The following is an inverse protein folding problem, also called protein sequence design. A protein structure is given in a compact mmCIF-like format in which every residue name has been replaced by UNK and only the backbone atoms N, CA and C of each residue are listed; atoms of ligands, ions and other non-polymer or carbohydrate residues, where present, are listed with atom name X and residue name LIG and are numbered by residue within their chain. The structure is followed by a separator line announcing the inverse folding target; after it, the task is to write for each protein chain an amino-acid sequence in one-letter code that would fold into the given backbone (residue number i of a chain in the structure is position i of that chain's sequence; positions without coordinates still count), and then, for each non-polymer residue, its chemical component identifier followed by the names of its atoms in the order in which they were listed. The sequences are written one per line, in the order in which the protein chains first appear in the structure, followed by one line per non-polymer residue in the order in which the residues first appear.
data_IF_483313436903
#
_entry.id   IF_483313436903
#
_cell.length_a   1.000
_cell.length_b   1.000
_cell.length_c   1.000
_cell.angle_alpha   90.00
_cell.angle_beta   90.00
_cell.angle_gamma   90.00
#
_symmetry.space_group_name_H-M   'P 1'
#
loop_
_entity.id
_entity.type
_entity.pdbx_description
1 polymer ?
#
# COMPACT_ATOMS: atom_id res chain seq x y z
N UNK A 1 15.10 -5.09 26.24
CA UNK A 1 14.52 -5.03 24.87
C UNK A 1 13.47 -4.50 24.29
N UNK A 2 13.18 -3.27 22.95
CA UNK A 2 11.81 -3.16 22.63
C UNK A 2 11.43 -4.36 22.13
N UNK A 3 9.78 -4.72 22.30
CA UNK A 3 9.56 -5.66 20.75
C UNK A 3 8.79 -4.42 19.83
N UNK A 4 8.86 -5.11 18.66
CA UNK A 4 8.75 -4.52 17.41
C UNK A 4 6.60 -4.66 17.31
N UNK A 5 6.37 -3.89 17.44
CA UNK A 5 4.95 -3.21 17.36
C UNK A 5 4.48 -3.55 15.48
N UNK A 6 3.44 -4.55 15.58
CA UNK A 6 3.18 -4.44 14.08
C UNK A 6 1.35 -4.46 13.39
N UNK A 7 1.16 -3.75 12.93
CA UNK A 7 -0.33 -3.37 12.37
C UNK A 7 -0.90 -3.76 11.02
N UNK A 8 -1.83 -3.64 10.19
CA UNK A 8 -2.32 -4.20 9.32
C UNK A 8 -2.74 -2.68 8.56
N UNK A 9 -2.43 -2.27 7.41
CA UNK A 9 -3.27 -1.13 6.34
C UNK A 9 -3.80 -1.93 5.43
N UNK A 10 -5.39 -2.23 5.68
CA UNK A 10 -5.86 -2.33 4.56
C UNK A 10 -6.34 -1.62 3.39
N UNK A 11 -6.26 -2.15 2.31
CA UNK A 11 -6.29 -1.33 1.02
C UNK A 11 -7.43 -0.43 0.77
N UNK A 12 -8.61 -1.20 1.83
CA UNK A 12 -10.53 -1.20 1.46
C UNK A 12 -9.99 -0.44 3.41
N UNK A 13 -10.02 0.11 3.50
CA UNK A 13 -10.25 1.20 5.10
C UNK A 13 -10.68 2.03 5.11
N UNK A 14 -11.13 2.66 6.24
CA UNK A 14 -11.27 3.99 6.21
C UNK A 14 -10.39 5.03 7.15
N UNK A 15 -9.29 4.80 6.86
CA UNK A 15 -8.15 5.21 6.92
C UNK A 15 -7.55 6.04 5.48
N UNK A 16 -8.38 6.70 4.65
CA UNK A 16 -8.28 7.30 3.63
C UNK A 16 -6.50 7.13 2.83
N UNK A 17 -6.65 5.76 2.18
CA UNK A 17 -5.26 4.85 1.68
C UNK A 17 -6.18 5.85 0.62
N UNK A 18 -4.84 6.78 -0.27
CA UNK A 18 -4.66 7.23 -1.77
C UNK A 18 -4.72 6.28 -2.87
N UNK A 19 -5.38 5.48 -3.90
CA UNK A 19 -5.34 4.47 -4.25
C UNK A 19 -5.46 5.35 -5.73
N UNK A 20 -4.27 4.83 -6.69
CA UNK A 20 -4.22 5.76 -7.99
C UNK A 20 -3.81 4.56 -9.03
N UNK A 21 -4.36 4.25 -10.03
CA UNK A 21 -4.30 3.66 -11.16
C UNK A 21 -3.10 3.91 -12.02
N UNK A 22 -2.04 3.21 -12.18
CA UNK A 22 -0.85 4.03 -13.25
C UNK A 22 -0.85 2.97 -14.35
N UNK A 23 -0.27 3.30 -15.36
CA UNK A 23 -0.38 3.04 -16.88
C UNK A 23 0.81 2.89 -17.29
N UNK A 24 1.44 3.10 -16.55
CA UNK A 24 2.90 2.24 -17.06
C UNK A 24 3.99 2.76 -15.63
N UNK A 25 4.49 1.82 -15.75
CA UNK A 25 4.13 0.34 -15.50
C UNK A 25 2.54 -0.02 -14.92
N UNK A 26 1.95 -0.93 -15.68
CA UNK A 26 0.28 -1.04 -15.58
C UNK A 26 -0.05 -1.13 -13.77
N UNK A 27 -0.62 -0.82 -12.87
CA UNK A 27 -0.51 -1.44 -11.69
C UNK A 27 -1.70 -0.18 -11.14
N UNK A 28 -1.21 -0.42 -9.67
CA UNK A 28 -2.76 0.46 -8.76
C UNK A 28 -1.33 0.59 -7.70
N UNK A 29 -0.89 1.87 -7.20
CA UNK A 29 -0.52 2.46 -6.24
C UNK A 29 -1.01 2.74 -4.98
N UNK A 30 -0.90 2.55 -3.78
CA UNK A 30 -1.36 2.28 -2.38
C UNK A 30 0.02 3.62 -2.17
N UNK A 31 -1.03 4.71 -1.31
CA UNK A 31 -0.45 5.84 -1.06
C UNK A 31 -0.78 6.38 0.84
N UNK A 32 -0.36 6.21 1.67
CA UNK A 32 -0.98 6.41 3.12
C UNK A 32 0.20 6.92 4.12
N UNK A 33 0.55 7.59 5.13
CA UNK A 33 1.54 7.94 5.96
C UNK A 33 0.32 7.53 7.28
N UNK A 34 1.60 7.17 7.70
CA UNK A 34 1.12 6.68 9.09
C UNK A 34 1.97 7.26 10.07
N UNK A 35 0.91 8.05 11.52
CA UNK A 35 1.27 9.22 12.08
C UNK A 35 1.80 8.26 13.75
N UNK A 36 2.71 7.56 14.07
CA UNK A 36 3.14 7.51 15.37
C UNK A 36 3.39 8.18 16.31
N UNK A 37 2.15 8.78 17.42
CA UNK A 37 1.75 9.61 18.34
C UNK A 37 2.34 8.91 19.73
N UNK A 38 3.06 9.25 20.74
CA UNK A 38 2.98 9.33 22.04
C UNK A 38 2.06 9.51 23.02
N UNK A 39 1.60 10.90 22.39
CA UNK A 39 0.14 11.11 23.26
C UNK A 39 -0.96 11.08 22.25
N UNK A 40 -1.90 11.11 23.07
CA UNK A 40 -2.92 10.73 23.26
C UNK A 40 -4.18 12.26 22.22
N UNK A 41 -3.50 13.07 22.60
CA UNK A 41 -4.75 14.43 22.25
C UNK A 41 -3.75 15.49 21.08
N UNK A 42 -2.37 15.47 21.56
CA UNK A 42 -1.78 16.45 20.59
C UNK A 42 -0.34 15.27 20.08
N UNK A 43 0.06 16.51 18.69
CA UNK A 43 1.28 16.07 18.37
C UNK A 43 2.59 17.00 18.99
N UNK A 44 3.43 16.25 18.87
CA UNK A 44 5.11 15.87 19.58
C UNK A 44 5.95 16.26 18.80
N UNK A 45 6.85 16.89 19.17
CA UNK A 45 8.58 16.72 18.25
C UNK A 45 8.82 15.72 18.60
N UNK A 46 8.30 14.60 19.40
CA UNK A 46 8.82 13.29 19.83
C UNK A 46 7.95 12.21 18.48
N UNK A 47 6.61 12.78 18.07
CA UNK A 47 5.91 12.01 16.85
C UNK A 47 7.01 11.57 15.80
N UNK A 48 6.28 10.32 14.97
CA UNK A 48 6.95 10.34 13.97
C UNK A 48 6.11 10.04 12.76
N UNK A 49 5.94 10.12 11.68
CA UNK A 49 5.75 10.19 10.46
C UNK A 49 6.26 9.25 9.44
N UNK A 50 5.54 8.25 9.01
CA UNK A 50 6.44 7.31 7.98
C UNK A 50 5.05 7.44 6.85
N UNK A 51 6.08 7.67 5.66
CA UNK A 51 5.44 7.85 4.30
C UNK A 51 5.24 6.05 3.52
N UNK A 52 4.07 5.47 3.45
CA UNK A 52 4.25 3.78 2.99
C UNK A 52 3.58 4.06 1.46
N UNK A 53 4.21 3.87 0.64
CA UNK A 53 3.87 3.42 -0.55
C UNK A 53 3.84 2.08 -1.09
N UNK A 54 3.04 1.22 -1.61
CA UNK A 54 2.82 -0.02 -2.05
C UNK A 54 1.90 0.17 -3.36
N UNK A 55 3.33 -0.46 -4.57
CA UNK A 55 2.53 -0.50 -5.86
C UNK A 55 2.45 -2.18 -6.22
N UNK A 56 0.97 -1.85 -6.87
CA UNK A 56 0.65 -3.94 -7.07
C UNK A 56 0.55 -3.67 -8.72
N UNK A 57 1.65 -4.16 -9.01
CA UNK A 57 1.46 -4.40 -10.62
C UNK A 57 0.64 -5.51 -11.57
N UNK A 58 -0.53 -4.95 -12.54
CA UNK A 58 -1.12 -5.69 -13.29
C UNK A 58 -0.05 -6.39 -14.00
N UNK A 59 -0.60 -7.99 -13.88
CA UNK A 59 -0.12 -9.22 -14.48
C UNK A 59 -0.75 -9.62 -15.74
N UNK A 60 -0.22 -8.75 -16.85
CA UNK A 60 -0.94 -9.23 -18.48
C UNK A 60 -0.45 -10.21 -18.81
N UNK A 61 -0.65 -11.73 -17.96
CA UNK A 61 -0.32 -13.23 -18.86
C UNK A 61 -0.91 -13.45 -20.07
N UNK A 62 -0.28 -12.64 -20.87
CA UNK A 62 -0.86 -13.40 -22.50
C UNK A 62 -0.43 -14.94 -22.44
N UNK A 63 -2.06 -14.95 -21.71
CA UNK A 63 -2.19 -16.51 -22.36
C UNK A 63 -2.66 -17.51 -23.62
N UNK A 64 -1.23 -17.42 -24.58
CA UNK A 64 -1.20 -17.69 -26.12
C UNK A 64 -1.92 -18.90 -25.86
N UNK A 65 -3.21 -19.03 -25.75
CA UNK A 65 -3.66 -20.41 -26.29
C UNK A 65 -3.42 -20.94 -28.13
N UNK A 66 -2.23 -22.01 -27.71
CA UNK A 66 -2.52 -22.54 -28.94
C UNK A 66 -3.30 -23.53 -28.67
N UNK A 67 -4.38 -23.11 -30.05
CA UNK A 67 -5.48 -24.24 -29.97
C UNK A 67 -4.65 -24.73 -31.22
N UNK A 68 -4.28 -25.73 -31.18
CA UNK A 68 -3.84 -27.38 -31.53
C UNK A 68 -5.19 -28.03 -32.40
N UNK A 69 -5.33 -27.44 -33.68
CA UNK A 69 -6.45 -27.91 -33.92
C UNK A 69 -5.79 -29.34 -34.96
N UNK A 70 -6.24 -30.41 -35.01
CA UNK A 70 -6.09 -31.87 -34.89
C UNK A 70 -6.98 -32.18 -35.88
#
# INVERSE_FOLDING_TARGET
MASPFYFHIPYQSDCQVRRERLQDPRGISYNVVVIVQHHRLFVTAADKAYSVSCFYRDTQTNLEKQLEIG
#
